data_IF_658511219891
#
_entry.id   IF_658511219891
#
_cell.length_a   1.000
_cell.length_b   1.000
_cell.length_c   1.000
_cell.angle_alpha   90.00
_cell.angle_beta   90.00
_cell.angle_gamma   90.00
#
_symmetry.space_group_name_H-M   'P 1'
#
loop_
_entity.id
_entity.type
_entity.pdbx_description
1 polymer ?
#
# COMPACT_ATOMS: atom_id res chain seq x y z
N UNK A 1 -17.22 -21.32 -7.63
CA UNK A 1 -16.33 -20.22 -7.04
C UNK A 1 -15.38 -20.55 -5.58
N UNK A 2 -14.13 -20.84 -5.82
CA UNK A 2 -13.76 -21.53 -4.91
C UNK A 2 -13.27 -20.31 -3.75
N UNK A 3 -12.70 -21.19 -1.96
CA UNK A 3 -12.56 -20.36 -1.22
C UNK A 3 -11.22 -19.38 -1.10
N UNK A 4 -10.88 -19.03 -2.48
CA UNK A 4 -9.09 -18.29 -2.91
C UNK A 4 -9.33 -16.70 -3.06
N UNK A 5 -10.71 -16.42 -3.88
CA UNK A 5 -10.92 -15.75 -4.18
C UNK A 5 -10.80 -14.06 -2.82
N UNK A 6 -10.39 -14.33 -1.62
CA UNK A 6 -10.49 -13.28 -0.59
C UNK A 6 -9.09 -13.64 -0.05
N UNK A 7 -8.23 -14.63 -0.61
CA UNK A 7 -7.20 -14.70 -0.64
C UNK A 7 -5.91 -13.10 -0.67
N UNK A 8 -5.58 -12.38 -0.35
CA UNK A 8 -4.55 -11.24 -0.81
C UNK A 8 -3.50 -11.05 -0.62
N UNK A 9 -2.76 -11.24 -2.42
CA UNK A 9 -1.65 -11.56 -3.12
C UNK A 9 -1.15 -10.29 -2.94
N UNK A 10 -0.04 -10.14 -2.90
CA UNK A 10 0.68 -8.28 -2.61
C UNK A 10 1.30 -8.49 -4.33
N UNK A 11 1.06 -7.55 -4.91
CA UNK A 11 1.90 -7.09 -5.96
C UNK A 11 3.45 -6.76 -5.74
N UNK A 12 4.32 -7.25 -6.59
CA UNK A 12 5.83 -7.20 -6.91
C UNK A 12 6.42 -6.64 -7.86
N UNK A 13 7.07 -5.46 -8.11
CA UNK A 13 8.07 -5.11 -9.55
C UNK A 13 8.90 -6.21 -9.75
N UNK A 14 9.56 -5.69 -10.91
CA UNK A 14 10.23 -6.77 -11.92
C UNK A 14 11.68 -6.77 -11.00
N UNK A 15 11.95 -6.03 -10.04
CA UNK A 15 12.89 -6.54 -9.41
C UNK A 15 12.71 -7.42 -7.93
N UNK A 16 11.37 -7.81 -7.81
CA UNK A 16 10.91 -8.72 -6.42
C UNK A 16 10.55 -7.77 -5.54
N UNK A 17 10.08 -6.32 -5.60
CA UNK A 17 10.09 -5.14 -4.76
C UNK A 17 8.60 -4.98 -4.51
N UNK A 18 8.01 -4.82 -3.27
CA UNK A 18 6.77 -4.33 -3.19
C UNK A 18 6.25 -3.06 -4.01
N UNK A 19 4.92 -3.27 -4.81
CA UNK A 19 5.10 -1.94 -5.40
C UNK A 19 4.30 -1.28 -4.48
N UNK A 20 4.44 0.20 -4.08
CA UNK A 20 3.94 1.10 -3.75
C UNK A 20 2.42 1.02 -3.32
N UNK A 21 1.64 1.26 -4.14
CA UNK A 21 0.15 0.51 -4.54
C UNK A 21 0.08 -0.84 -4.36
N UNK A 22 -1.05 -1.08 -3.38
CA UNK A 22 -1.35 -2.63 -3.27
C UNK A 22 -3.03 -2.52 -3.68
N UNK A 23 -3.46 -3.30 -4.05
CA UNK A 23 -4.99 -3.40 -4.21
C UNK A 23 -5.37 -4.94 -3.97
N UNK A 24 -6.67 -4.59 -3.13
CA UNK A 24 -7.09 -5.95 -2.83
C UNK A 24 -8.57 -6.43 -3.85
N UNK A 25 -8.80 -7.04 -4.74
CA UNK A 25 -9.77 -7.13 -5.01
C UNK A 25 -11.12 -7.65 -4.50
N UNK A 26 -11.46 -8.43 -3.45
CA UNK A 26 -11.79 -8.99 -2.84
C UNK A 26 -12.92 -8.03 -1.78
N UNK A 27 -11.56 -6.97 -1.12
CA UNK A 27 -12.30 -5.76 -0.56
C UNK A 27 -12.63 -5.09 -1.45
N UNK A 28 -12.47 -4.71 -2.15
CA UNK A 28 -12.60 -3.17 -2.95
C UNK A 28 -11.98 -2.35 -2.42
N UNK A 29 -10.80 -2.24 -1.85
CA UNK A 29 -9.84 -1.46 -1.80
C UNK A 29 -8.31 -1.45 -2.26
N UNK A 30 -7.77 -0.22 -1.98
CA UNK A 30 -6.09 -0.08 -2.23
C UNK A 30 -5.60 0.75 -1.33
N UNK A 31 -4.41 0.65 -0.91
CA UNK A 31 -3.84 1.26 0.05
C UNK A 31 -1.93 1.52 -0.18
N UNK A 32 -1.21 2.01 0.15
CA UNK A 32 -0.08 2.35 0.15
C UNK A 32 0.78 1.39 0.93
N UNK A 33 2.31 1.02 0.23
CA UNK A 33 2.81 -0.34 1.18
C UNK A 33 4.11 0.58 0.92
N UNK A 34 4.93 0.09 2.38
CA UNK A 34 6.05 0.22 2.87
C UNK A 34 6.92 -0.73 1.87
N UNK A 35 8.74 -0.85 1.81
CA UNK A 35 9.39 -1.29 1.69
C UNK A 35 9.13 -2.69 2.07
N UNK A 36 8.60 -3.38 3.02
CA UNK A 36 8.55 -4.64 3.65
C UNK A 36 7.61 -5.01 2.84
N UNK A 37 6.25 -4.86 2.32
CA UNK A 37 5.11 -4.74 2.59
C UNK A 37 3.97 -4.55 3.59
N UNK A 38 4.16 -3.35 4.18
CA UNK A 38 3.15 -3.20 5.17
C UNK A 38 2.49 -1.72 4.80
N UNK A 39 1.01 -2.02 5.13
CA UNK A 39 0.04 -0.98 4.79
C UNK A 39 0.71 0.18 5.62
N UNK A 40 0.60 1.34 4.95
CA UNK A 40 0.85 2.81 5.28
C UNK A 40 -0.53 2.89 6.35
N UNK A 41 -0.82 3.38 7.53
CA UNK A 41 -1.65 3.64 8.08
C UNK A 41 -2.38 4.80 7.68
N UNK A 42 -3.85 5.22 7.00
CA UNK A 42 -4.32 6.45 6.88
C UNK A 42 -4.39 6.20 5.24
N UNK A 43 -3.58 5.39 4.41
CA UNK A 43 -3.62 5.56 3.09
C UNK A 43 -4.63 4.65 2.04
N UNK A 44 -5.62 3.91 2.60
CA UNK A 44 -6.20 2.59 2.21
C UNK A 44 -7.65 3.79 1.57
N UNK A 45 -8.20 3.60 0.44
CA UNK A 45 -9.06 4.38 0.07
C UNK A 45 -9.91 2.83 -0.77
N UNK A 46 -11.00 3.12 -1.21
CA UNK A 46 -12.12 1.99 -1.57
C UNK A 46 -12.60 2.17 -2.37
N UNK A 47 -12.61 1.02 -3.64
CA UNK A 47 -12.24 1.15 -5.53
C UNK A 47 -11.52 0.38 -5.84
N UNK A 48 -11.23 -0.45 -6.39
CA UNK A 48 -9.98 -1.37 -6.71
C UNK A 48 -9.30 -0.31 -8.00
N UNK A 49 -10.14 0.34 -8.33
CA UNK A 49 -9.62 1.56 -9.17
C UNK A 49 -8.71 3.20 -9.18
N UNK A 50 -9.25 2.62 -7.76
CA UNK A 50 -8.91 4.59 -6.96
C UNK A 50 -7.24 4.21 -6.57
N UNK A 51 -6.15 4.75 -6.74
CA UNK A 51 -4.81 4.87 -6.40
C UNK A 51 -4.91 5.73 -5.43
N UNK A 52 -4.50 5.74 -4.29
CA UNK A 52 -3.62 6.44 -3.22
C UNK A 52 -2.26 7.27 -3.45
N UNK A 53 -2.55 8.17 -3.23
CA UNK A 53 -1.19 9.00 -3.86
C UNK A 53 -0.04 8.80 -2.64
N UNK A 54 0.77 7.95 -3.03
CA UNK A 54 1.63 7.06 -2.47
C UNK A 54 3.18 7.64 -2.04
N UNK A 55 3.68 8.78 -3.17
CA UNK A 55 4.94 9.78 -3.33
C UNK A 55 4.81 10.11 -1.90
N UNK A 56 4.06 10.49 -1.02
CA UNK A 56 4.31 11.36 0.58
C UNK A 56 4.71 10.42 1.05
N UNK A 57 3.68 9.29 1.38
CA UNK A 57 3.45 8.04 2.59
C UNK A 57 4.68 7.13 2.67
N UNK A 58 5.56 7.67 1.60
CA UNK A 58 6.84 6.56 1.44
C UNK A 58 7.75 7.56 1.95
N UNK A 59 7.31 8.83 2.32
CA UNK A 59 8.43 10.12 2.64
C UNK A 59 8.26 10.45 4.12
N UNK A 60 8.82 9.59 4.76
CA UNK A 60 9.03 9.72 5.99
C UNK A 60 9.97 10.68 5.98
N UNK A 61 9.59 12.37 5.78
CA UNK A 61 9.76 13.06 6.53
C UNK A 61 9.98 13.53 7.35
N UNK A 62 11.16 12.46 8.33
CA UNK A 62 11.45 12.76 9.71
C UNK A 62 11.34 14.70 10.00
N UNK A 63 10.51 15.24 10.37
CA UNK A 63 10.54 16.64 10.47
C UNK A 63 11.86 16.31 12.06
N UNK A 64 13.15 16.32 11.73
CA UNK A 64 13.48 16.56 13.01
C UNK A 64 13.59 17.71 13.38
N UNK A 65 12.39 17.88 14.07
CA UNK A 65 12.41 18.99 15.26
C UNK A 65 13.25 18.48 16.22
N UNK A 66 14.53 19.05 15.86
CA UNK A 66 15.52 19.38 17.09
C UNK A 66 14.71 20.34 18.05
N UNK A 67 13.83 20.06 18.87
CA UNK A 67 13.99 20.54 20.20
C UNK A 67 15.07 20.73 19.96
N UNK A 68 15.64 22.30 20.07
CA UNK A 68 16.78 22.59 21.23
C UNK A 68 16.15 22.33 22.71
#
# INVERSE_FOLDING_TARGET
MGPIDDEFIPQCDSNGQFHNVQCHEAIDACWCSDKNGNEIAGTRIKGMHHKPKCDLARSRIKISIWFQ
#
